data_IF_088283875312
#
_entry.id   IF_088283875312
#
_cell.length_a   1.000
_cell.length_b   1.000
_cell.length_c   1.000
_cell.angle_alpha   90.00
_cell.angle_beta   90.00
_cell.angle_gamma   90.00
#
_symmetry.space_group_name_H-M   'P 1'
#
loop_
_entity.id
_entity.type
_entity.pdbx_description
1 polymer ?
#
# COMPACT_ATOMS: atom_id res chain seq x y z
N UNK A 1 -15.00 32.09 -23.37
CA UNK A 1 -14.84 32.55 -22.21
C UNK A 1 -13.79 32.31 -21.17
N UNK A 2 -12.75 33.37 -20.76
CA UNK A 2 -11.84 32.78 -19.93
C UNK A 2 -12.23 32.06 -18.71
N UNK A 3 -11.97 31.07 -18.09
CA UNK A 3 -12.05 30.34 -16.31
C UNK A 3 -11.93 31.56 -15.91
N UNK A 4 -11.26 32.86 -15.58
CA UNK A 4 -11.39 33.78 -14.92
C UNK A 4 -12.59 34.82 -14.94
N UNK A 5 -13.23 34.71 -15.92
CA UNK A 5 -14.40 35.23 -16.49
C UNK A 5 -15.51 34.46 -15.59
N UNK A 6 -16.18 33.12 -15.62
CA UNK A 6 -16.95 32.85 -14.92
C UNK A 6 -16.99 32.97 -13.47
N UNK A 7 -15.81 32.28 -12.84
CA UNK A 7 -15.65 32.81 -11.86
C UNK A 7 -16.11 34.44 -11.11
N UNK A 8 -15.65 35.44 -11.83
CA UNK A 8 -16.22 36.94 -11.47
C UNK A 8 -17.58 37.17 -11.50
N UNK A 9 -18.43 36.04 -12.87
CA UNK A 9 -19.77 36.27 -12.82
C UNK A 9 -19.90 35.67 -11.80
N UNK A 10 -19.61 34.48 -11.10
CA UNK A 10 -20.03 34.07 -10.24
C UNK A 10 -20.02 34.45 -8.68
N UNK A 11 -19.38 35.39 -8.70
CA UNK A 11 -18.82 35.95 -7.48
C UNK A 11 -19.53 37.19 -7.41
N UNK A 12 -20.18 37.74 -8.50
CA UNK A 12 -20.88 39.04 -8.57
C UNK A 12 -22.25 38.41 -8.21
N UNK A 13 -23.24 37.29 -8.67
CA UNK A 13 -24.32 36.48 -8.45
C UNK A 13 -24.90 36.09 -6.87
N UNK A 14 -23.52 35.89 -6.35
CA UNK A 14 -23.97 35.32 -5.08
C UNK A 14 -23.34 36.21 -4.05
N UNK A 15 -22.98 37.70 -4.57
CA UNK A 15 -22.43 38.37 -3.15
C UNK A 15 -23.55 38.95 -2.52
N UNK A 16 -23.35 39.49 -1.35
CA UNK A 16 -24.70 40.50 -0.59
C UNK A 16 -23.82 41.63 0.34
N UNK A 17 -24.52 42.24 0.78
CA UNK A 17 -23.90 43.44 1.60
C UNK A 17 -23.01 43.23 2.46
N UNK A 18 -23.25 42.16 3.00
CA UNK A 18 -22.04 41.22 4.04
C UNK A 18 -21.09 40.90 3.12
N UNK A 19 -20.87 40.54 2.36
CA UNK A 19 -19.86 39.70 1.57
C UNK A 19 -20.04 40.21 -0.04
N UNK A 20 -19.01 41.28 -0.61
CA UNK A 20 -19.15 41.63 -1.84
C UNK A 20 -18.15 40.44 -2.71
N UNK A 21 -18.39 40.83 -4.09
CA UNK A 21 -17.60 40.07 -5.02
C UNK A 21 -15.94 40.32 -4.91
N UNK A 22 -15.34 41.42 -4.29
CA UNK A 22 -14.10 41.62 -4.35
C UNK A 22 -13.67 41.01 -3.19
N UNK A 23 -14.43 40.90 -1.92
CA UNK A 23 -14.50 40.31 -0.63
C UNK A 23 -14.20 39.00 -1.16
N UNK A 24 -15.06 37.98 -1.68
CA UNK A 24 -14.74 36.71 -2.13
C UNK A 24 -13.49 36.49 -3.57
N UNK A 25 -13.11 37.66 -3.93
CA UNK A 25 -11.87 36.94 -5.01
C UNK A 25 -10.73 37.30 -3.97
N UNK A 26 -10.93 38.26 -3.14
CA UNK A 26 -9.64 38.04 -1.85
C UNK A 26 -9.82 37.03 -1.03
N UNK A 27 -10.82 36.10 -0.62
CA UNK A 27 -10.42 35.21 -0.24
C UNK A 27 -9.95 33.98 -1.09
N UNK A 28 -10.58 34.11 -2.17
CA UNK A 28 -10.13 32.94 -2.86
C UNK A 28 -8.86 33.00 -3.47
N UNK A 29 -8.13 34.57 -3.51
CA UNK A 29 -6.40 34.52 -4.20
C UNK A 29 -6.02 34.30 -2.93
N UNK A 30 -5.87 34.73 -1.44
CA UNK A 30 -5.46 34.61 -0.06
C UNK A 30 -5.05 33.09 0.16
N UNK A 31 -6.22 32.23 -0.36
CA UNK A 31 -6.32 31.00 0.29
C UNK A 31 -5.63 29.79 -1.17
N UNK A 32 -5.04 30.55 -2.27
CA UNK A 32 -4.93 29.47 -2.90
C UNK A 32 -3.21 29.19 -2.75
N UNK A 33 -2.79 27.90 -2.61
CA UNK A 33 -1.90 27.09 -2.00
C UNK A 33 -1.95 26.08 -2.50
N UNK A 34 -0.75 25.23 -2.74
CA UNK A 34 -1.00 23.42 -2.87
C UNK A 34 -1.03 22.95 -1.69
N UNK A 35 -1.83 22.39 -1.36
CA UNK A 35 -2.07 21.43 -0.04
C UNK A 35 -0.87 20.83 0.48
N UNK A 36 -1.01 20.85 1.75
CA UNK A 36 0.40 20.61 3.09
C UNK A 36 -0.16 18.78 2.95
N UNK A 37 -0.94 18.40 2.44
CA UNK A 37 -1.53 17.15 3.05
C UNK A 37 -2.68 16.25 2.41
N UNK A 38 -2.72 15.13 2.14
CA UNK A 38 -3.92 14.22 1.87
C UNK A 38 -5.13 14.21 2.76
N UNK A 39 -5.42 14.77 3.91
CA UNK A 39 -6.41 15.10 4.31
C UNK A 39 -6.80 16.83 4.17
N UNK A 40 -6.17 17.81 3.49
CA UNK A 40 -6.52 19.03 2.82
C UNK A 40 -7.07 19.01 1.52
N UNK A 41 -6.34 18.08 1.00
CA UNK A 41 -6.63 18.01 -0.46
C UNK A 41 -7.76 17.15 -0.64
N UNK A 42 -8.83 16.37 0.03
CA UNK A 42 -9.96 15.40 0.22
C UNK A 42 -10.81 16.93 0.41
N UNK A 43 -10.70 17.43 1.95
CA UNK A 43 -11.60 18.07 2.14
C UNK A 43 -11.43 19.76 0.73
N UNK A 44 -10.45 19.80 0.81
CA UNK A 44 -10.60 21.46 -0.88
C UNK A 44 -11.17 20.77 -2.16
N UNK A 45 -10.84 19.50 -2.06
CA UNK A 45 -12.20 18.92 -3.17
C UNK A 45 -12.97 18.71 -3.15
N UNK A 46 -13.77 18.31 -2.02
CA UNK A 46 -15.20 18.05 -1.87
C UNK A 46 -15.53 19.54 -1.92
N UNK A 47 -15.50 20.73 -0.95
CA UNK A 47 -15.90 21.85 -1.05
C UNK A 47 -15.98 22.56 -2.45
N UNK A 48 -14.67 22.35 -2.96
CA UNK A 48 -14.72 23.11 -4.73
C UNK A 48 -16.31 22.25 -4.95
N UNK A 49 -16.24 20.96 -5.23
CA UNK A 49 -17.22 20.51 -6.23
C UNK A 49 -18.28 21.11 -5.98
N UNK A 50 -18.66 21.06 -4.71
CA UNK A 50 -19.89 21.71 -4.05
C UNK A 50 -20.32 22.89 -4.07
N UNK A 51 -19.64 24.10 -4.35
CA UNK A 51 -19.41 25.29 -5.01
C UNK A 51 -19.42 25.40 -6.53
N UNK A 52 -18.92 24.68 -7.12
CA UNK A 52 -19.23 24.33 -8.70
C UNK A 52 -20.46 23.55 -8.81
N UNK A 53 -21.14 23.01 -8.36
CA UNK A 53 -22.36 22.30 -7.93
C UNK A 53 -23.42 23.67 -7.95
N UNK A 54 -23.26 24.76 -7.45
CA UNK A 54 -23.58 25.81 -6.75
C UNK A 54 -23.64 26.99 -8.27
N UNK A 55 -22.54 26.92 -8.52
CA UNK A 55 -22.20 27.42 -9.98
C UNK A 55 -22.99 26.92 -11.10
N UNK A 56 -23.45 25.76 -11.21
CA UNK A 56 -23.97 24.80 -12.46
C UNK A 56 -25.51 25.37 -11.99
N UNK A 57 -25.67 25.21 -11.25
CA UNK A 57 -27.47 25.69 -10.45
C UNK A 57 -27.91 26.95 -11.50
N UNK A 58 -26.77 27.79 -10.76
CA UNK A 58 -26.24 29.20 -11.57
C UNK A 58 -26.66 29.32 -12.94
N UNK A 59 -26.31 28.59 -13.66
CA UNK A 59 -26.41 28.49 -15.42
C UNK A 59 -24.73 28.88 -15.79
N UNK A 60 -23.86 29.14 -14.51
CA UNK A 60 -22.45 29.56 -14.76
C UNK A 60 -21.41 28.14 -15.11
N UNK A 61 -20.76 28.15 -16.03
CA UNK A 61 -19.79 27.09 -16.47
C UNK A 61 -18.71 27.22 -15.31
N UNK A 62 -18.48 26.14 -14.60
CA UNK A 62 -17.39 26.43 -13.33
C UNK A 62 -15.77 26.04 -14.38
N UNK A 63 -15.00 26.93 -13.76
CA UNK A 63 -13.51 27.24 -14.29
C UNK A 63 -12.85 25.81 -13.48
N UNK A 64 -13.32 24.89 -14.74
CA UNK A 64 -12.31 23.21 -14.64
C UNK A 64 -11.32 23.58 -15.78
N UNK A 65 -10.12 22.86 -15.17
CA UNK A 65 -9.02 22.73 -15.96
C UNK A 65 -8.31 21.61 -15.77
N UNK A 66 -9.54 20.03 -15.45
CA UNK A 66 -8.99 19.09 -15.67
C UNK A 66 -10.15 18.50 -16.16
N UNK A 67 -10.04 16.65 -16.64
CA UNK A 67 -11.35 15.64 -17.14
C UNK A 67 -12.01 15.49 -15.80
N UNK A 68 -11.45 15.51 -14.63
CA UNK A 68 -12.11 15.57 -13.33
C UNK A 68 -13.55 16.69 -12.81
N UNK A 69 -13.23 17.62 -13.48
CA UNK A 69 -14.49 18.44 -13.11
C UNK A 69 -14.02 19.41 -12.33
N UNK A 70 -12.88 19.79 -12.18
CA UNK A 70 -11.95 20.68 -10.98
C UNK A 70 -11.32 21.64 -11.48
N UNK A 71 -10.98 22.43 -10.62
CA UNK A 71 -9.76 22.94 -11.38
C UNK A 71 -8.70 23.21 -10.59
N UNK A 72 -7.45 23.37 -11.23
CA UNK A 72 -6.11 22.99 -10.95
C UNK A 72 -6.12 22.73 -9.26
N UNK A 73 -5.69 21.67 -9.00
CA UNK A 73 -4.96 21.65 -7.59
C UNK A 73 -4.51 23.07 -6.64
N UNK A 74 -3.88 23.19 -6.93
CA UNK A 74 -3.31 24.84 -5.97
C UNK A 74 -4.66 25.66 -5.88
N UNK A 75 -5.71 25.14 -7.00
CA UNK A 75 -6.92 26.59 -6.78
C UNK A 75 -8.11 26.26 -6.23
N UNK A 76 -7.94 24.96 -5.83
CA UNK A 76 -9.07 23.85 -5.04
C UNK A 76 -9.09 24.50 -3.37
N UNK A 77 -7.91 25.22 -2.81
CA UNK A 77 -8.50 25.34 -0.89
C UNK A 77 -8.67 27.48 -1.68
N UNK A 78 -8.64 28.14 -2.28
CA UNK A 78 -9.08 28.95 -3.07
C UNK A 78 -10.45 28.95 -3.04
N UNK A 79 -11.13 27.95 -3.42
CA UNK A 79 -12.63 27.64 -3.70
C UNK A 79 -13.24 26.98 -2.54
N UNK A 80 -12.86 26.44 -1.77
CA UNK A 80 -12.83 25.81 -0.48
C UNK A 80 -13.55 26.76 0.24
N UNK A 81 -12.13 27.72 0.78
CA UNK A 81 -12.73 29.20 1.37
C UNK A 81 -13.73 29.80 0.95
N UNK A 82 -13.72 30.27 0.19
CA UNK A 82 -14.94 30.77 -0.84
C UNK A 82 -16.56 30.08 -0.11
N UNK A 83 -16.58 29.00 -0.36
CA UNK A 83 -17.71 27.84 -0.13
C UNK A 83 -18.13 27.50 1.38
N UNK A 84 -16.64 27.79 1.82
CA UNK A 84 -17.14 28.23 3.79
C UNK A 84 -17.55 29.49 4.23
N UNK A 85 -17.26 30.39 3.17
CA UNK A 85 -17.77 31.93 3.76
C UNK A 85 -18.53 31.88 3.00
N UNK A 86 -19.59 31.19 2.08
CA UNK A 86 -20.85 31.67 1.38
C UNK A 86 -21.64 30.82 3.02
N UNK A 87 -21.08 29.60 3.06
CA UNK A 87 -22.02 28.74 3.78
C UNK A 87 -22.15 29.41 5.57
N UNK A 88 -20.94 30.25 5.84
CA UNK A 88 -20.83 30.43 7.15
C UNK A 88 -21.95 31.80 7.20
N UNK A 89 -22.33 32.52 6.18
CA UNK A 89 -23.08 33.58 6.10
C UNK A 89 -24.64 33.07 5.71
N UNK A 90 -25.04 32.09 5.24
CA UNK A 90 -26.12 31.33 5.39
C UNK A 90 -26.94 31.04 6.78
N UNK A 91 -25.82 31.45 7.61
CA UNK A 91 -26.59 31.39 9.02
C UNK A 91 -27.58 32.02 10.21
N UNK A 92 -28.35 33.37 9.21
CA UNK A 92 -28.84 34.04 9.64
C UNK A 92 -29.82 33.85 8.89
N UNK A 93 -31.13 33.98 9.22
CA UNK A 93 -32.31 33.27 8.83
C UNK A 93 -33.01 34.70 8.49
N UNK A 94 -33.29 34.96 7.43
CA UNK A 94 -34.31 35.74 6.51
C UNK A 94 -35.08 35.59 5.40
N UNK A 95 -35.92 34.99 5.64
CA UNK A 95 -37.29 34.67 4.99
C UNK A 95 -37.89 34.62 3.69
N UNK A 96 -38.70 33.81 3.85
CA UNK A 96 -39.11 33.54 2.74
C UNK A 96 -38.85 32.09 1.06
N UNK A 97 -39.22 31.18 2.22
CA UNK A 97 -39.69 29.50 1.70
C UNK A 97 -40.78 29.40 0.55
N UNK A 98 -41.19 30.74 -0.07
CA UNK A 98 -42.39 30.15 -0.72
C UNK A 98 -42.32 30.59 -2.74
N UNK A 99 -41.20 30.85 -3.19
CA UNK A 99 -40.61 31.08 -4.52
C UNK A 99 -40.13 29.60 -5.28
N UNK A 100 -39.80 28.36 -4.53
CA UNK A 100 -39.40 27.09 -4.89
C UNK A 100 -40.11 26.61 -5.98
N UNK A 101 -41.33 26.62 -6.29
CA UNK A 101 -42.64 25.88 -6.63
C UNK A 101 -43.40 26.95 -8.40
N UNK A 102 -42.69 27.72 -8.25
CA UNK A 102 -42.88 28.40 -9.88
C UNK A 102 -41.95 28.75 -11.05
N UNK A 103 -41.14 27.65 -11.43
CA UNK A 103 -40.17 27.58 -12.12
C UNK A 103 -39.74 26.61 -12.99
N UNK A 104 -41.81 25.64 -13.05
CA UNK A 104 -41.18 24.11 -13.49
C UNK A 104 -42.00 24.33 -15.12
N UNK A 105 -42.61 25.18 -15.48
CA UNK A 105 -43.55 25.44 -16.66
C UNK A 105 -43.83 26.50 -17.67
N UNK A 106 -42.41 26.60 -18.68
CA UNK A 106 -42.57 27.06 -19.48
C UNK A 106 -41.50 27.72 -20.03
N UNK A 107 -40.21 27.01 -21.09
CA UNK A 107 -39.50 27.21 -22.35
C UNK A 107 -39.31 26.64 -23.10
N UNK A 108 -40.47 26.22 -24.40
CA UNK A 108 -40.42 25.56 -25.79
C UNK A 108 -39.01 26.91 -26.10
N UNK A 109 -37.73 25.79 -26.87
CA UNK A 109 -37.18 27.07 -27.50
C UNK A 109 -36.08 26.17 -28.09
N UNK A 110 -36.11 25.72 -29.19
CA UNK A 110 -34.94 25.53 -30.52
C UNK A 110 -33.54 25.04 -29.94
N UNK A 111 -33.61 23.81 -30.55
CA UNK A 111 -32.58 22.89 -30.56
C UNK A 111 -31.44 23.38 -31.53
N UNK A 112 -30.17 23.50 -30.74
CA UNK A 112 -29.24 23.43 -31.86
C UNK A 112 -28.34 21.98 -31.72
N UNK A 113 -28.97 21.25 -32.57
CA UNK A 113 -27.99 20.01 -33.13
C UNK A 113 -26.27 20.10 -32.78
N UNK A 114 -26.00 19.63 -31.74
CA UNK A 114 -24.50 19.13 -31.74
C UNK A 114 -24.86 18.40 -29.95
N UNK A 115 -25.17 17.33 -30.40
CA UNK A 115 -25.49 16.58 -28.49
C UNK A 115 -23.84 15.97 -28.09
N UNK A 116 -23.40 17.18 -27.47
CA UNK A 116 -22.42 17.10 -26.35
C UNK A 116 -23.12 17.06 -24.80
N UNK A 117 -23.54 15.56 -24.63
CA UNK A 117 -23.95 15.83 -23.07
C UNK A 117 -23.48 16.02 -22.26
N UNK A 118 -23.94 16.79 -21.48
CA UNK A 118 -23.52 17.64 -19.93
C UNK A 118 -22.53 17.04 -19.38
N UNK A 119 -21.32 17.07 -19.19
CA UNK A 119 -20.82 16.58 -17.92
C UNK A 119 -19.11 15.69 -18.51
N UNK A 120 -18.85 15.88 -20.29
CA UNK A 120 -17.48 15.52 -20.28
C UNK A 120 -18.08 13.91 -20.92
N UNK A 121 -19.23 13.66 -21.04
CA UNK A 121 -19.11 12.19 -21.71
C UNK A 121 -20.25 12.27 -22.87
N UNK A 122 -19.69 11.76 -23.62
CA UNK A 122 -20.55 10.96 -24.96
C UNK A 122 -21.86 10.35 -24.66
N UNK A 123 -23.02 10.36 -25.47
CA UNK A 123 -24.10 9.26 -25.48
C UNK A 123 -24.12 8.58 -24.79
N UNK A 124 -23.13 7.64 -24.94
CA UNK A 124 -22.90 5.95 -24.64
C UNK A 124 -22.04 5.89 -22.76
N UNK A 125 -21.80 7.07 -22.52
CA UNK A 125 -21.11 7.69 -21.31
C UNK A 125 -19.87 7.41 -20.88
N UNK A 126 -19.56 7.46 -21.88
CA UNK A 126 -17.65 7.45 -22.15
C UNK A 126 -17.27 9.02 -22.47
N UNK A 127 -16.14 9.05 -21.69
CA UNK A 127 -15.54 10.58 -21.69
C UNK A 127 -14.80 9.95 -22.75
N UNK A 128 -13.84 11.43 -23.01
CA UNK A 128 -12.86 11.75 -24.20
C UNK A 128 -11.36 10.68 -24.04
N UNK A 129 -11.26 9.96 -22.98
CA UNK A 129 -10.19 9.01 -22.66
C UNK A 129 -10.71 7.32 -22.72
N UNK A 130 -12.06 7.30 -23.04
CA UNK A 130 -12.67 5.93 -22.95
C UNK A 130 -12.94 5.59 -21.68
N UNK A 131 -13.12 6.49 -20.90
CA UNK A 131 -13.25 5.98 -19.27
C UNK A 131 -14.93 6.27 -19.03
N UNK A 132 -15.70 5.36 -18.38
CA UNK A 132 -17.13 6.00 -18.19
C UNK A 132 -17.22 6.63 -16.78
N UNK A 133 -18.71 7.33 -16.88
CA UNK A 133 -18.95 7.72 -15.78
C UNK A 133 -18.50 7.62 -13.96
N UNK A 134 -18.17 5.75 -13.77
CA UNK A 134 -17.48 5.53 -12.50
C UNK A 134 -15.81 5.54 -12.05
N UNK A 135 -15.26 5.90 -14.14
CA UNK A 135 -13.85 6.09 -14.17
C UNK A 135 -12.95 5.23 -14.50
N UNK A 136 -14.03 4.41 -14.84
CA UNK A 136 -13.50 2.58 -15.71
C UNK A 136 -13.31 2.75 -17.61
N UNK A 137 -12.38 2.34 -17.91
CA UNK A 137 -12.63 2.27 -19.30
C UNK A 137 -13.44 0.78 -19.85
N UNK A 138 -13.73 0.65 -20.89
CA UNK A 138 -14.26 -0.45 -21.56
C UNK A 138 -13.83 -1.88 -20.61
N UNK A 139 -12.63 -2.18 -20.41
CA UNK A 139 -12.32 -3.34 -19.90
C UNK A 139 -12.30 -3.02 -18.24
N UNK A 140 -12.95 -2.26 -17.73
CA UNK A 140 -13.32 -1.99 -16.36
C UNK A 140 -12.20 -1.59 -15.85
N UNK A 141 -11.16 -1.04 -16.05
CA UNK A 141 -9.67 -0.54 -15.11
C UNK A 141 -9.85 0.88 -15.38
N UNK A 142 -9.26 1.10 -13.94
CA UNK A 142 -9.59 3.07 -13.77
C UNK A 142 -8.33 3.87 -14.75
N UNK A 143 -8.29 4.88 -14.62
CA UNK A 143 -7.29 5.65 -14.92
C UNK A 143 -5.44 5.19 -14.71
N UNK A 144 -5.44 4.81 -13.33
CA UNK A 144 -4.58 3.65 -12.70
C UNK A 144 -3.61 2.77 -13.13
N UNK A 145 -4.98 1.84 -14.43
CA UNK A 145 -4.86 0.60 -14.92
C UNK A 145 -5.28 -0.40 -13.70
N UNK A 146 -5.90 -0.27 -12.91
CA UNK A 146 -6.64 -1.10 -11.58
C UNK A 146 -8.14 -1.39 -12.10
N UNK A 147 -8.51 -2.43 -11.58
CA UNK A 147 -10.00 -3.04 -11.54
C UNK A 147 -10.71 -2.78 -10.29
N UNK A 148 -11.82 -2.81 -10.59
CA UNK A 148 -12.65 -1.72 -8.97
C UNK A 148 -12.32 -2.89 -8.00
N UNK A 149 -11.13 -4.11 -8.05
CA UNK A 149 -11.00 -5.12 -7.15
C UNK A 149 -9.49 -4.86 -6.79
N UNK A 150 -9.19 -3.61 -7.60
CA UNK A 150 -7.33 -2.88 -7.07
C UNK A 150 -6.41 -3.82 -7.51
N UNK A 151 -6.80 -4.66 -9.04
CA UNK A 151 -5.67 -5.21 -9.15
C UNK A 151 -5.48 -4.85 -10.88
N UNK A 152 -3.89 -4.41 -11.55
CA UNK A 152 -4.22 -4.27 -12.56
C UNK A 152 -4.22 -5.28 -14.19
N UNK A 153 -4.08 -5.18 -15.20
CA UNK A 153 -4.34 -5.86 -16.00
C UNK A 153 -3.78 -7.19 -16.41
N UNK A 154 -2.55 -7.45 -15.28
CA UNK A 154 -1.70 -8.53 -15.23
C UNK A 154 -1.99 -9.42 -14.35
N UNK A 155 -3.38 -8.77 -13.29
CA UNK A 155 -3.61 -9.84 -12.38
C UNK A 155 -3.24 -9.02 -10.93
N UNK A 156 -2.23 -7.82 -10.80
CA UNK A 156 -1.67 -7.65 -9.70
C UNK A 156 -1.92 -6.56 -8.99
N UNK A 157 -1.94 -6.41 -7.63
CA UNK A 157 -2.34 -5.40 -6.95
C UNK A 157 -1.37 -4.32 -6.93
N UNK A 158 -1.59 -3.44 -6.26
CA UNK A 158 -0.69 -2.01 -6.12
C UNK A 158 0.51 -2.27 -5.15
N UNK A 159 0.87 -3.65 -4.74
CA UNK A 159 1.85 -4.07 -3.83
C UNK A 159 2.53 -5.13 -5.04
N UNK A 160 2.32 -5.33 -5.91
CA UNK A 160 2.43 -6.07 -7.18
C UNK A 160 2.44 -7.79 -6.96
N UNK A 161 1.24 -8.09 -5.62
CA UNK A 161 1.35 -9.59 -5.51
C UNK A 161 -0.31 -9.74 -6.34
N UNK A 162 -0.41 -11.23 -6.76
CA UNK A 162 -1.84 -11.68 -7.32
C UNK A 162 -3.28 -11.74 -6.22
N UNK A 163 -4.03 -11.91 -6.44
CA UNK A 163 -5.11 -12.84 -5.62
C UNK A 163 -4.45 -13.68 -4.20
N UNK A 164 -3.47 -14.57 -5.43
CA UNK A 164 -2.87 -15.99 -4.63
C UNK A 164 -1.98 -15.42 -3.47
N UNK A 165 -1.45 -13.85 -3.21
CA UNK A 165 -0.89 -13.54 -2.43
C UNK A 165 0.95 -13.78 -3.26
N UNK A 166 1.09 -13.81 -4.02
CA UNK A 166 2.71 -14.18 -4.71
C UNK A 166 3.14 -12.99 -6.03
N UNK A 167 4.05 -12.57 -6.31
CA UNK A 167 4.53 -11.82 -6.93
C UNK A 167 4.51 -12.22 -7.80
N UNK A 168 4.99 -11.37 -9.13
CA UNK A 168 5.47 -11.61 -10.66
C UNK A 168 6.39 -12.36 -10.34
N UNK A 169 7.39 -12.86 -9.54
CA UNK A 169 8.42 -13.82 -9.21
C UNK A 169 7.82 -15.12 -8.50
N UNK A 170 7.31 -15.06 -8.42
CA UNK A 170 6.81 -16.25 -7.46
C UNK A 170 6.80 -15.95 -6.39
N UNK A 171 7.28 -15.47 -5.60
CA UNK A 171 7.25 -14.73 -4.24
C UNK A 171 6.31 -14.71 -3.51
N UNK A 172 5.96 -14.98 -1.92
CA UNK A 172 5.06 -14.14 -1.23
C UNK A 172 5.71 -12.65 -0.32
N UNK A 173 4.70 -12.03 -0.04
CA UNK A 173 5.06 -10.82 1.11
C UNK A 173 6.14 -11.03 1.80
N UNK A 174 6.77 -12.05 2.62
CA UNK A 174 7.44 -12.50 3.37
C UNK A 174 8.66 -13.05 2.31
N UNK A 175 9.12 -12.84 0.94
CA UNK A 175 9.95 -13.29 0.38
C UNK A 175 10.04 -14.76 0.23
N UNK A 176 8.91 -15.79 0.25
CA UNK A 176 9.09 -17.06 0.19
C UNK A 176 7.95 -17.89 -1.34
N UNK A 177 8.74 -18.53 -1.97
CA UNK A 177 7.80 -19.38 -3.13
C UNK A 177 6.98 -20.38 -2.86
N UNK A 178 6.22 -21.08 -3.40
CA UNK A 178 4.89 -21.87 -3.10
C UNK A 178 6.00 -22.93 -2.43
N UNK A 179 7.00 -23.25 -2.41
CA UNK A 179 7.63 -24.07 -1.84
C UNK A 179 8.21 -24.19 -0.45
N UNK A 180 7.92 -23.11 -0.33
CA UNK A 180 8.53 -22.60 1.22
C UNK A 180 10.32 -22.02 0.95
N UNK A 181 10.57 -21.45 0.00
CA UNK A 181 12.52 -21.20 -0.04
C UNK A 181 12.07 -19.70 -0.57
N UNK A 182 13.24 -18.81 0.10
CA UNK A 182 13.57 -17.26 -0.41
C UNK A 182 14.21 -17.56 -1.57
N UNK A 183 14.41 -16.08 -2.06
CA UNK A 183 15.21 -16.18 -3.48
C UNK A 183 16.19 -16.45 -3.48
N UNK A 184 17.57 -17.21 -2.14
CA UNK A 184 18.44 -17.55 -2.31
C UNK A 184 17.98 -18.99 -2.45
N UNK A 185 17.32 -19.55 -2.69
CA UNK A 185 17.06 -21.06 -2.35
C UNK A 185 16.72 -21.25 -1.38
N UNK A 186 16.78 -20.62 0.10
CA UNK A 186 16.83 -21.57 0.95
C UNK A 186 15.13 -21.16 2.14
N UNK A 187 15.10 -22.29 2.41
CA UNK A 187 13.68 -22.21 3.31
C UNK A 187 13.96 -21.04 4.45
N UNK A 188 12.83 -20.89 5.22
CA UNK A 188 12.59 -20.30 6.48
C UNK A 188 13.31 -20.88 7.56
N UNK A 189 14.15 -22.25 7.98
CA UNK A 189 14.47 -22.71 8.91
C UNK A 189 16.48 -22.67 8.58
N UNK A 190 16.51 -22.08 6.96
CA UNK A 190 17.66 -22.13 6.29
C UNK A 190 18.64 -22.61 5.74
N UNK A 191 17.61 -23.53 5.44
CA UNK A 191 18.43 -24.86 4.81
C UNK A 191 17.49 -24.68 3.15
N UNK A 192 18.37 -25.44 2.03
CA UNK A 192 18.44 -25.48 0.78
C UNK A 192 17.08 -26.90 0.38
N UNK A 193 17.21 -27.33 -0.90
CA UNK A 193 16.34 -28.29 -0.66
C UNK A 193 16.85 -29.59 -0.87
N UNK A 194 18.33 -29.10 -0.51
CA UNK A 194 19.46 -30.79 -0.56
C UNK A 194 19.37 -30.80 1.14
N UNK A 195 18.73 -29.92 1.64
CA UNK A 195 19.15 -30.03 3.55
C UNK A 195 20.75 -29.56 4.08
N UNK A 196 20.94 -28.40 2.99
CA UNK A 196 21.94 -27.81 3.45
C UNK A 196 21.82 -26.26 4.07
N UNK A 197 22.87 -25.71 4.36
CA UNK A 197 22.40 -24.31 5.34
C UNK A 197 23.04 -23.50 4.24
N UNK A 198 22.96 -21.96 4.71
CA UNK A 198 24.01 -21.36 3.43
C UNK A 198 25.70 -21.53 3.30
N UNK A 199 25.84 -22.01 4.02
CA UNK A 199 27.25 -22.58 4.67
C UNK A 199 27.68 -23.42 3.66
N UNK A 200 26.73 -24.11 2.88
CA UNK A 200 26.69 -25.69 2.76
C UNK A 200 26.95 -26.76 3.28
N UNK A 201 26.39 -26.59 5.04
CA UNK A 201 26.48 -28.01 6.09
C UNK A 201 25.09 -28.27 6.10
N UNK A 202 24.86 -30.02 6.68
CA UNK A 202 23.58 -30.19 7.07
C UNK A 202 23.18 -29.60 8.09
N UNK A 203 22.13 -30.70 8.68
CA UNK A 203 21.99 -30.53 10.27
C UNK A 203 23.40 -30.73 11.29
N UNK A 204 23.40 -32.01 10.71
CA UNK A 204 24.42 -32.62 11.28
C UNK A 204 25.96 -32.00 11.49
N UNK A 205 26.08 -31.11 10.41
CA UNK A 205 27.38 -29.94 10.46
C UNK A 205 28.13 -30.73 9.24
N UNK A 206 27.83 -31.30 8.34
CA UNK A 206 28.61 -32.39 6.94
C UNK A 206 28.27 -31.20 6.04
N UNK A 207 29.15 -31.39 5.13
CA UNK A 207 28.85 -30.56 3.44
C UNK A 207 28.48 -31.07 2.85
N UNK A 208 28.69 -31.01 1.49
CA UNK A 208 28.36 -31.81 0.48
C UNK A 208 29.05 -33.16 -0.24
N UNK A 209 30.28 -33.01 0.30
CA UNK A 209 31.51 -34.18 0.14
C UNK A 209 31.47 -35.01 1.19
N UNK A 210 30.76 -34.88 2.44
CA UNK A 210 30.73 -35.48 3.87
C UNK A 210 32.28 -35.13 4.78
N UNK A 211 32.47 -33.68 4.62
CA UNK A 211 33.33 -33.07 5.61
C UNK A 211 32.67 -32.77 6.36
N UNK A 212 33.16 -32.93 7.42
CA UNK A 212 32.53 -32.18 8.51
C UNK A 212 32.85 -30.36 9.13
N UNK A 213 32.29 -29.52 9.42
CA UNK A 213 32.41 -28.09 9.03
C UNK A 213 33.53 -27.83 10.50
N UNK A 214 34.25 -26.95 9.91
CA UNK A 214 35.46 -26.89 10.68
C UNK A 214 35.38 -26.53 12.48
N UNK A 215 34.53 -26.05 12.42
CA UNK A 215 34.13 -25.88 14.11
C UNK A 215 33.94 -27.16 14.72
N UNK A 216 33.48 -28.05 14.67
CA UNK A 216 33.51 -29.17 14.77
C UNK A 216 34.34 -30.33 13.88
N UNK A 217 35.62 -29.58 14.00
CA UNK A 217 36.30 -30.71 13.11
C UNK A 217 37.41 -30.60 14.12
N UNK A 218 38.42 -32.12 14.35
CA UNK A 218 39.23 -31.88 15.41
C UNK A 218 40.37 -31.16 15.21
N UNK A 219 41.01 -30.87 16.35
CA UNK A 219 42.28 -30.14 16.94
C UNK A 219 43.03 -30.87 16.46
N UNK A 220 44.39 -30.48 16.76
CA UNK A 220 45.97 -30.91 16.92
C UNK A 220 45.97 -32.29 17.61
N UNK A 221 45.26 -32.00 18.44
CA UNK A 221 45.35 -33.72 19.47
C UNK A 221 43.85 -34.62 19.20
N UNK A 222 43.57 -34.30 18.06
CA UNK A 222 42.02 -35.28 17.10
C UNK A 222 41.09 -35.14 18.19
N UNK A 223 40.27 -34.22 18.67
CA UNK A 223 39.22 -33.84 19.80
C UNK A 223 38.72 -32.58 18.99
N UNK A 224 37.14 -32.90 18.88
CA UNK A 224 36.23 -32.22 18.46
C UNK A 224 35.96 -31.20 19.20
N UNK A 225 34.91 -30.51 18.86
CA UNK A 225 34.44 -29.18 19.29
C UNK A 225 34.20 -29.43 20.80
N UNK A 226 33.73 -30.45 21.20
CA UNK A 226 32.74 -30.75 22.58
C UNK A 226 34.06 -31.39 23.12
N UNK A 227 35.59 -31.35 22.82
CA UNK A 227 36.45 -31.75 23.71
C UNK A 227 36.76 -33.55 23.80
N UNK A 228 35.93 -34.28 23.15
CA UNK A 228 35.86 -35.49 22.89
C UNK A 228 36.57 -36.02 21.54
N UNK A 229 37.37 -37.27 21.13
CA UNK A 229 37.58 -37.38 19.95
C UNK A 229 36.61 -38.50 19.44
N UNK A 230 36.86 -38.64 17.78
CA UNK A 230 35.76 -39.31 17.24
C UNK A 230 34.96 -40.52 17.92
N UNK A 231 35.88 -41.10 18.72
CA UNK A 231 35.33 -42.32 19.33
C UNK A 231 34.39 -42.02 20.69
N UNK A 232 34.10 -40.83 21.15
CA UNK A 232 33.40 -40.13 21.94
C UNK A 232 34.07 -39.85 23.58
N UNK A 233 35.96 -40.19 23.79
CA UNK A 233 36.21 -40.11 24.52
C UNK A 233 37.52 -38.98 25.20
N UNK A 234 37.29 -38.51 26.22
CA UNK A 234 37.95 -37.01 26.39
C UNK A 234 39.64 -37.35 26.17
N UNK A 235 40.17 -36.25 26.64
CA UNK A 235 42.01 -36.15 26.63
C UNK A 235 42.48 -37.43 27.65
N UNK A 236 41.79 -37.86 28.74
CA UNK A 236 42.22 -38.09 29.80
C UNK A 236 41.71 -40.32 29.08
N UNK A 237 41.03 -40.01 27.85
CA UNK A 237 40.36 -41.56 27.44
C UNK A 237 39.39 -41.88 27.78
N UNK A 238 38.45 -41.07 28.73
CA UNK A 238 37.19 -41.42 29.40
C UNK A 238 35.70 -41.06 28.33
N UNK A 239 35.16 -41.66 28.18
CA UNK A 239 33.62 -41.51 27.83
C UNK A 239 32.65 -40.22 28.92
N UNK A 240 32.04 -39.86 28.20
CA UNK A 240 30.60 -39.52 29.11
C UNK A 240 30.20 -39.56 30.44
N UNK A 241 30.22 -41.24 30.36
CA UNK A 241 30.30 -41.68 31.82
C UNK A 241 30.99 -41.98 33.11
N UNK A 242 32.32 -41.11 32.22
CA UNK A 242 33.76 -41.56 33.37
C UNK A 242 34.32 -43.14 32.85
N UNK A 243 34.01 -43.29 31.97
CA UNK A 243 34.36 -44.81 31.51
C UNK A 243 35.77 -44.75 30.34
N UNK A 244 36.47 -45.72 30.68
CA UNK A 244 37.43 -46.27 29.46
C UNK A 244 36.97 -47.18 28.53
N UNK A 245 37.76 -47.00 27.44
CA UNK A 245 37.76 -48.21 26.28
C UNK A 245 37.15 -49.10 26.73
N UNK A 246 37.48 -49.85 28.02
CA UNK A 246 37.89 -51.13 28.51
C UNK A 246 36.00 -51.19 29.67
N UNK A 247 35.61 -49.92 29.64
CA UNK A 247 34.69 -50.20 30.44
C UNK A 247 35.22 -49.47 32.11
N UNK A 248 36.13 -49.41 32.29
CA UNK A 248 36.46 -48.76 33.82
C UNK A 248 36.75 -47.38 34.27
N UNK A 249 36.18 -47.60 35.48
CA UNK A 249 36.43 -45.67 35.48
C UNK A 249 37.73 -45.37 35.91
N UNK A 250 38.40 -43.99 35.97
CA UNK A 250 39.50 -43.57 36.59
C UNK A 250 40.09 -44.42 37.70
N UNK A 251 39.45 -45.05 38.95
CA UNK A 251 39.52 -45.72 39.59
C UNK A 251 39.76 -47.35 39.27
N UNK A 252 39.95 -47.67 38.05
CA UNK A 252 40.22 -48.80 37.57
C UNK A 252 38.97 -49.85 38.23
N UNK A 253 37.84 -49.30 37.95
CA UNK A 253 36.38 -50.05 38.24
C UNK A 253 35.38 -49.91 37.28
N UNK A 254 34.93 -51.26 36.80
CA UNK A 254 33.75 -51.39 36.06
C UNK A 254 32.15 -50.44 36.58
N UNK A 255 31.00 -51.14 35.66
CA UNK A 255 30.04 -50.25 36.32
C UNK A 255 29.53 -51.36 37.29
N UNK A 256 29.94 -52.46 37.44
CA UNK A 256 29.38 -53.11 38.77
C UNK A 256 30.62 -53.02 40.21
N UNK A 257 31.33 -52.01 40.15
CA UNK A 257 32.44 -51.67 40.90
C UNK A 257 33.45 -53.08 41.11
N UNK A 258 33.66 -53.74 40.25
CA UNK A 258 34.53 -55.10 40.01
C UNK A 258 36.14 -53.93 39.85
N UNK A 259 37.29 -54.80 39.50
CA UNK A 259 38.79 -54.41 39.14
C UNK A 259 38.54 -55.34 38.43
N UNK A 260 39.68 -54.95 37.24
CA UNK A 260 40.34 -55.32 36.10
C UNK A 260 40.56 -57.06 36.32
N UNK A 261 40.44 -57.54 37.18
CA UNK A 261 40.16 -59.21 37.49
C UNK A 261 39.25 -59.18 37.72
N UNK A 262 38.05 -58.79 37.90
CA UNK A 262 36.66 -59.13 38.48
C UNK A 262 36.43 -59.21 40.00
N UNK A 263 37.17 -58.81 40.79
CA UNK A 263 37.09 -58.91 42.44
C UNK A 263 36.42 -57.22 42.86
N UNK A 264 35.34 -57.67 43.76
CA UNK A 264 34.80 -56.66 44.18
C UNK A 264 35.87 -55.56 44.94
N UNK A 265 35.09 -54.25 45.15
CA UNK A 265 35.99 -52.91 46.22
C UNK A 265 35.03 -52.44 46.88
#
# INVERSE_FOLDING_TARGET
>A
MSCDGNRHKFFQQVSSSALSADTLERIYQTNRHTPDGLGEEITAEAKTRALFAMMQKMGIKPPTHAADGLPRKRSQPGYAAVYDALQNHKSTPDENEEEKQQLTMSYIGEEPEDEYCYGGFNREGWDEEGYNRAGYDAQGYNRHGYNKHGYDRSGYNIYGFRTSGYDKEGYNAEGYDRQGYDRDGFSVTGFDAEGYDRGGYNQDGYDRNGNRHAFFAPDQDNMLGDGRDKYGFDREGYNQNGFDRYGYDKNGLDVLRHDINGRDK
#
